data_IF_197891690189
#
_entry.id   IF_197891690189
#
_cell.length_a   1.000
_cell.length_b   1.000
_cell.length_c   1.000
_cell.angle_alpha   90.00
_cell.angle_beta   90.00
_cell.angle_gamma   90.00
#
_symmetry.space_group_name_H-M   'P 1'
#
loop_
_entity.id
_entity.type
_entity.pdbx_description
1 polymer ?
#
# COMPACT_ATOMS: atom_id res chain seq x y z
N UNK A 1 10.84 -7.39 14.15
CA UNK A 1 10.67 -6.56 12.85
C UNK A 1 9.00 -5.74 13.47
N UNK A 2 8.26 -4.80 13.69
CA UNK A 2 7.20 -4.41 13.77
C UNK A 2 6.56 -5.06 12.48
N UNK A 3 5.01 -5.18 12.21
CA UNK A 3 4.87 -4.68 11.11
C UNK A 3 4.53 -3.31 10.70
N UNK A 4 4.14 -3.16 9.55
CA UNK A 4 3.99 -1.85 9.05
C UNK A 4 2.74 -1.94 8.82
N UNK A 5 1.59 -0.73 9.37
CA UNK A 5 0.47 -1.12 9.61
C UNK A 5 0.14 0.47 8.74
N UNK A 6 -0.55 0.67 7.49
CA UNK A 6 -0.99 1.79 6.91
C UNK A 6 -2.40 1.88 7.56
N UNK A 7 -2.59 3.32 7.74
CA UNK A 7 -3.96 4.02 8.23
C UNK A 7 -4.52 3.35 9.57
N UNK A 8 -3.77 2.56 10.14
CA UNK A 8 -4.80 1.70 11.02
C UNK A 8 -5.49 0.48 10.67
N UNK A 9 -5.15 0.27 9.36
CA UNK A 9 -6.13 -0.65 8.83
C UNK A 9 -5.56 -1.65 7.92
N UNK A 10 -4.28 -1.32 7.09
CA UNK A 10 -4.20 -2.35 6.38
C UNK A 10 -2.78 -2.83 6.53
N UNK A 11 -2.38 -3.89 7.13
CA UNK A 11 -0.87 -4.64 7.84
C UNK A 11 -0.51 -4.99 6.76
N UNK A 12 0.62 -4.78 6.34
CA UNK A 12 1.52 -5.23 4.93
C UNK A 12 2.25 -5.99 5.18
N UNK A 13 1.77 -7.42 4.46
CA UNK A 13 2.40 -8.75 4.27
C UNK A 13 3.70 -8.85 3.42
N UNK A 14 3.70 -8.58 2.22
CA UNK A 14 5.01 -8.74 1.52
C UNK A 14 4.85 -8.14 0.30
N UNK A 15 5.74 -7.57 -0.27
CA UNK A 15 5.75 -7.07 -1.45
C UNK A 15 5.81 -8.25 -2.61
N UNK A 16 4.80 -7.81 -3.54
CA UNK A 16 4.37 -8.87 -4.40
C UNK A 16 4.63 -8.41 -5.88
N UNK A 17 5.03 -7.40 -6.19
CA UNK A 17 5.43 -6.70 -7.35
C UNK A 17 5.61 -5.04 -7.30
N UNK A 18 6.23 -4.27 -8.34
CA UNK A 18 6.40 -3.03 -8.22
C UNK A 18 6.45 -2.49 -9.70
N UNK A 19 5.91 -1.52 -10.26
CA UNK A 19 5.73 -0.76 -11.39
C UNK A 19 7.05 0.66 -11.50
N UNK A 20 7.12 1.10 -12.15
CA UNK A 20 7.39 2.32 -12.56
C UNK A 20 6.97 3.29 -11.86
N UNK A 21 6.17 3.30 -11.28
CA UNK A 21 5.52 4.70 -10.11
C UNK A 21 4.52 3.81 -8.25
N UNK A 22 4.89 2.53 -8.77
CA UNK A 22 4.44 2.45 -7.17
C UNK A 22 5.06 1.06 -7.36
N UNK A 23 5.04 0.42 -5.68
CA UNK A 23 4.98 -0.32 -5.01
C UNK A 23 3.76 -1.06 -4.60
N UNK A 24 3.59 -2.88 -5.00
CA UNK A 24 2.11 -3.17 -4.57
C UNK A 24 2.66 -4.28 -3.51
N UNK A 25 1.46 -4.26 -2.30
CA UNK A 25 2.13 -5.09 -1.40
C UNK A 25 0.42 -6.26 -1.11
N UNK A 26 1.16 -7.29 -0.60
CA UNK A 26 -0.14 -8.09 -0.02
C UNK A 26 -0.71 -7.11 1.06
N UNK A 27 -1.72 -7.27 1.45
CA UNK A 27 -2.05 -6.81 3.14
C UNK A 27 -3.37 -7.73 3.49
N UNK A 28 -3.30 -7.42 4.91
CA UNK A 28 -4.59 -7.30 5.44
C UNK A 28 -5.18 -6.66 6.01
N UNK A 29 -6.39 -6.20 5.83
CA UNK A 29 -7.71 -5.23 6.08
C UNK A 29 -7.88 -5.73 7.16
N UNK A 30 -7.58 -5.09 8.29
CA UNK A 30 -7.62 -5.50 9.61
C UNK A 30 -9.70 -5.01 10.20
N UNK A 31 -10.13 -3.99 9.30
CA UNK A 31 -11.36 -3.64 9.43
C UNK A 31 -12.43 -4.73 9.21
N UNK A 32 -12.41 -5.20 7.79
CA UNK A 32 -12.98 -6.35 7.11
C UNK A 32 -12.12 -7.86 7.23
N UNK A 33 -11.34 -7.88 7.87
CA UNK A 33 -10.40 -9.12 7.89
C UNK A 33 -10.64 -9.94 6.45
N UNK A 34 -10.01 -9.53 5.90
CA UNK A 34 -9.84 -10.05 4.15
C UNK A 34 -8.13 -9.46 3.85
N UNK A 35 -7.92 -10.04 2.75
CA UNK A 35 -6.64 -9.71 2.12
C UNK A 35 -6.64 -8.69 1.11
N UNK A 36 -6.14 -7.58 0.67
CA UNK A 36 -6.15 -6.89 -0.27
C UNK A 36 -4.58 -6.48 -1.10
N UNK A 37 -4.87 -6.05 -2.14
CA UNK A 37 -3.70 -5.46 -2.81
C UNK A 37 -3.52 -3.68 -2.14
N UNK A 38 -2.19 -3.15 -2.03
CA UNK A 38 -2.16 -2.23 -1.80
C UNK A 38 -1.51 -1.85 -2.49
N UNK A 39 -1.31 -0.34 -3.63
CA UNK A 39 -0.08 0.20 -3.74
C UNK A 39 0.24 1.18 -2.87
N UNK A 40 1.72 1.32 -3.03
CA UNK A 40 2.42 2.74 -2.12
C UNK A 40 3.21 3.18 -3.56
N UNK A 41 2.46 4.04 -3.51
CA UNK A 41 3.75 5.18 -4.44
C UNK A 41 4.71 5.85 -4.48
N UNK A 42 5.61 5.53 -5.12
CA UNK A 42 7.51 5.69 -5.00
C UNK A 42 7.42 7.44 -4.57
N UNK A 43 8.25 7.82 -4.00
CA UNK A 43 8.45 9.14 -3.31
C UNK A 43 8.25 10.17 -4.38
N UNK A 44 8.96 9.63 -5.76
CA UNK A 44 9.46 10.80 -6.47
C UNK A 44 7.61 11.10 -6.96
N UNK A 45 6.66 10.36 -6.62
CA UNK A 45 5.07 10.95 -7.84
C UNK A 45 3.95 11.29 -6.42
N UNK A 46 4.91 11.38 -5.22
CA UNK A 46 3.93 11.62 -4.14
C UNK A 46 3.12 12.71 -4.26
N UNK A 47 4.22 13.79 -5.04
CA UNK A 47 3.43 15.26 -5.03
C UNK A 47 2.52 15.87 -6.26
N UNK A 48 2.27 14.77 -6.60
CA UNK A 48 0.89 14.68 -7.69
C UNK A 48 -0.27 14.19 -7.16
N UNK A 49 -1.17 14.91 -7.08
CA UNK A 49 -2.06 14.77 -6.24
C UNK A 49 -2.98 13.76 -7.02
N UNK A 50 -3.05 13.34 -8.21
CA UNK A 50 -3.91 12.37 -9.08
C UNK A 50 -3.32 11.09 -8.71
N UNK A 51 -2.10 10.39 -8.40
CA UNK A 51 -1.82 9.24 -8.66
C UNK A 51 -1.77 9.28 -6.40
N UNK A 52 -1.65 9.98 -5.69
CA UNK A 52 -2.22 9.88 -4.57
C UNK A 52 -4.13 9.37 -4.72
N UNK A 53 -4.67 10.29 -5.33
CA UNK A 53 -6.13 9.83 -5.25
C UNK A 53 -6.37 8.28 -5.47
N UNK A 54 -5.41 7.88 -6.42
CA UNK A 54 -6.07 6.71 -6.86
C UNK A 54 -5.79 5.31 -5.77
N UNK A 55 -5.21 5.52 -4.96
CA UNK A 55 -5.95 4.93 -3.67
C UNK A 55 -6.81 4.97 -2.69
#
# INVERSE_FOLDING_TARGET
MNPIVLNNRYRLAQRIGHGGMAYVYEAEDLVLKRKVAVKILKEQYLEDEEFVKKF
#
